data_IF_915233854311
#
_entry.id   IF_915233854311
#
_cell.length_a   1.000
_cell.length_b   1.000
_cell.length_c   1.000
_cell.angle_alpha   90.00
_cell.angle_beta   90.00
_cell.angle_gamma   90.00
#
_symmetry.space_group_name_H-M   'P 1'
#
loop_
_entity.id
_entity.type
_entity.pdbx_description
1 polymer ?
#
# COMPACT_ATOMS: atom_id res chain seq x y z
N UNK A 1 44.72 -23.18 -36.57
CA UNK A 1 43.98 -23.75 -35.28
C UNK A 1 43.56 -22.80 -34.80
N UNK A 2 42.06 -22.36 -34.97
CA UNK A 2 41.11 -22.80 -34.03
C UNK A 2 40.82 -21.87 -32.87
N UNK A 3 39.57 -21.31 -32.47
CA UNK A 3 39.64 -20.40 -31.49
C UNK A 3 38.16 -19.56 -32.55
N UNK A 4 37.22 -20.23 -32.72
CA UNK A 4 35.58 -19.57 -32.88
C UNK A 4 35.30 -19.24 -31.49
N UNK A 5 35.56 -18.08 -31.35
CA UNK A 5 34.74 -16.85 -29.92
C UNK A 5 33.32 -17.31 -30.01
N UNK A 6 32.75 -18.18 -29.41
CA UNK A 6 31.64 -18.22 -29.11
C UNK A 6 31.30 -16.78 -27.96
N UNK A 7 30.87 -15.86 -28.84
CA UNK A 7 30.07 -14.58 -28.16
C UNK A 7 28.60 -15.64 -27.38
N UNK A 8 28.68 -16.21 -26.30
CA UNK A 8 27.47 -16.20 -25.88
C UNK A 8 26.79 -14.46 -25.17
N UNK A 9 26.16 -14.07 -26.02
CA UNK A 9 25.16 -13.05 -26.06
C UNK A 9 24.12 -13.77 -25.03
N UNK A 10 23.82 -13.28 -24.08
CA UNK A 10 22.57 -13.49 -23.25
C UNK A 10 21.14 -13.25 -24.56
N UNK A 11 20.28 -14.78 -24.48
CA UNK A 11 19.46 -14.46 -25.54
C UNK A 11 18.65 -13.45 -25.11
N UNK A 12 18.22 -13.20 -26.31
CA UNK A 12 17.05 -11.56 -26.04
C UNK A 12 15.70 -12.16 -25.37
N UNK A 13 15.84 -13.61 -25.29
CA UNK A 13 14.52 -13.93 -24.43
C UNK A 13 14.81 -13.61 -22.85
N UNK A 14 16.21 -13.89 -22.42
CA UNK A 14 16.38 -13.67 -20.78
C UNK A 14 16.38 -12.12 -20.24
N UNK A 15 17.19 -11.35 -21.80
CA UNK A 15 16.81 -9.69 -21.21
C UNK A 15 15.02 -9.42 -21.10
N UNK A 16 14.57 -9.73 -22.26
CA UNK A 16 13.00 -9.60 -22.03
C UNK A 16 12.55 -9.86 -20.96
N UNK A 17 12.58 -11.26 -20.49
CA UNK A 17 12.18 -11.83 -19.12
C UNK A 17 12.89 -10.88 -17.40
N UNK A 18 13.57 -10.63 -17.99
CA UNK A 18 14.67 -10.06 -16.39
C UNK A 18 13.77 -8.28 -16.58
N UNK A 19 13.40 -8.04 -17.84
CA UNK A 19 12.92 -6.53 -17.69
C UNK A 19 11.61 -6.44 -17.32
N UNK A 20 10.37 -7.75 -18.30
CA UNK A 20 9.13 -7.71 -17.15
C UNK A 20 9.21 -7.87 -15.94
N UNK A 21 10.13 -8.92 -15.35
CA UNK A 21 10.40 -9.40 -14.00
C UNK A 21 10.44 -8.12 -12.78
N UNK A 22 11.28 -6.78 -13.92
CA UNK A 22 11.60 -5.78 -13.01
C UNK A 22 10.48 -4.51 -13.17
N UNK A 23 9.43 -4.96 -14.30
CA UNK A 23 8.22 -3.65 -14.05
C UNK A 23 7.10 -4.43 -13.41
N UNK A 24 7.16 -6.11 -13.21
CA UNK A 24 6.21 -6.62 -12.36
C UNK A 24 6.33 -5.96 -10.92
N UNK A 25 7.60 -5.94 -10.42
CA UNK A 25 8.10 -5.87 -9.75
C UNK A 25 8.03 -4.28 -8.71
N UNK A 26 8.00 -3.41 -9.72
CA UNK A 26 7.38 -1.90 -9.33
C UNK A 26 6.27 -1.99 -9.58
N UNK A 27 5.75 -2.47 -10.41
CA UNK A 27 3.78 -2.48 -10.33
C UNK A 27 3.25 -3.05 -9.21
N UNK A 28 3.68 -4.21 -8.21
CA UNK A 28 3.25 -4.54 -6.93
C UNK A 28 3.73 -3.38 -6.52
N UNK A 29 4.65 -2.76 -5.98
CA UNK A 29 5.46 -2.12 -5.38
C UNK A 29 4.19 -0.66 -5.33
N UNK A 30 4.13 -0.09 -6.11
CA UNK A 30 2.75 1.19 -6.58
C UNK A 30 1.83 1.09 -6.02
N UNK A 31 1.60 -0.70 -6.44
CA UNK A 31 -0.09 -0.76 -5.96
C UNK A 31 0.02 -0.84 -4.30
N UNK A 32 1.15 -1.67 -3.75
CA UNK A 32 0.81 -1.23 -2.58
C UNK A 32 1.19 -0.20 -1.28
N UNK A 33 1.82 0.45 -2.37
CA UNK A 33 1.89 2.11 -1.88
C UNK A 33 0.63 3.07 -2.07
N UNK A 34 0.07 2.61 -3.20
CA UNK A 34 -1.39 3.50 -3.37
C UNK A 34 -2.71 2.87 -1.99
N UNK A 35 -2.37 1.64 -2.07
CA UNK A 35 -3.00 1.38 -0.80
C UNK A 35 -3.12 1.89 0.67
N UNK A 36 -1.24 1.60 0.98
CA UNK A 36 -1.41 2.08 1.91
C UNK A 36 -1.22 3.75 2.55
N UNK A 37 -0.78 4.87 1.01
CA UNK A 37 -1.60 5.97 1.09
C UNK A 37 -2.91 6.34 1.28
N UNK A 38 -3.38 5.67 0.07
CA UNK A 38 -5.13 5.67 0.86
C UNK A 38 -5.45 5.63 2.31
N UNK A 39 -5.04 3.98 2.51
CA UNK A 39 -5.47 4.00 3.89
C UNK A 39 -4.98 5.03 5.27
N UNK A 40 -3.58 5.59 5.29
CA UNK A 40 -3.21 6.77 5.54
C UNK A 40 -3.83 7.80 5.82
N UNK A 41 -3.81 8.42 4.36
CA UNK A 41 -4.21 9.57 4.35
C UNK A 41 -6.12 10.01 4.55
N UNK A 42 -6.59 8.85 4.09
CA UNK A 42 -8.15 8.87 4.25
C UNK A 42 -9.10 9.12 5.89
N UNK A 43 -8.50 8.69 6.65
CA UNK A 43 -9.13 8.67 7.58
C UNK A 43 -8.78 10.71 8.23
N UNK A 44 -7.93 10.74 7.70
CA UNK A 44 -7.58 12.94 8.26
C UNK A 44 -8.31 13.26 7.25
N UNK A 45 -7.90 12.94 5.92
CA UNK A 45 -9.26 13.63 5.09
C UNK A 45 -10.67 14.23 5.04
N UNK A 46 -11.24 13.32 5.55
CA UNK A 46 -12.61 13.07 5.83
C UNK A 46 -12.97 14.59 6.96
N UNK A 47 -12.06 14.38 8.05
CA UNK A 47 -12.31 15.98 9.21
C UNK A 47 -11.85 16.86 8.80
N UNK A 48 -10.69 16.75 8.13
CA UNK A 48 -9.73 18.13 7.58
C UNK A 48 -10.81 18.28 6.18
N UNK A 49 -11.26 18.19 5.83
CA UNK A 49 -11.81 18.24 4.54
C UNK A 49 -13.44 19.06 4.74
N UNK A 50 -13.79 18.27 5.56
CA UNK A 50 -15.14 18.48 5.82
C UNK A 50 -14.80 20.42 6.88
N UNK A 51 -13.84 20.58 8.02
CA UNK A 51 -13.19 21.69 8.48
C UNK A 51 -12.40 22.89 7.30
N UNK A 52 -12.55 22.77 6.56
CA UNK A 52 -11.68 23.32 5.04
C UNK A 52 -13.24 23.84 4.93
N UNK A 53 -14.16 23.08 4.39
CA UNK A 53 -15.30 23.28 3.59
C UNK A 53 -16.28 24.29 4.63
N UNK A 54 -16.62 24.44 5.72
CA UNK A 54 -17.12 24.78 6.62
C UNK A 54 -16.24 26.34 7.35
N UNK A 55 -14.87 26.23 6.87
CA UNK A 55 -14.16 27.73 6.84
C UNK A 55 -14.39 28.19 5.24
N UNK A 56 -14.75 27.76 4.40
CA UNK A 56 -14.89 28.39 3.43
C UNK A 56 -16.49 28.38 3.11
N UNK A 57 -17.37 28.09 3.97
CA UNK A 57 -19.12 28.42 3.98
C UNK A 57 -19.21 29.63 5.07
N UNK A 58 -18.26 30.26 5.57
CA UNK A 58 -18.01 31.38 6.91
C UNK A 58 -18.72 30.40 8.36
N UNK A 59 -18.46 29.14 8.40
CA UNK A 59 -19.31 28.40 9.63
C UNK A 59 -17.82 28.07 10.44
N UNK A 60 -18.39 27.62 11.68
CA UNK A 60 -16.94 27.43 12.64
C UNK A 60 -16.24 26.21 12.78
N UNK A 61 -16.70 25.43 12.11
CA UNK A 61 -16.48 23.82 11.75
C UNK A 61 -16.81 23.31 12.90
N UNK A 62 -17.56 23.39 14.04
CA UNK A 62 -18.24 22.43 14.80
C UNK A 62 -18.05 21.10 14.73
N UNK A 63 -19.26 20.69 13.55
CA UNK A 63 -19.56 19.68 12.85
C UNK A 63 -18.41 18.73 11.66
N UNK A 64 -17.56 18.94 12.20
CA UNK A 64 -16.22 18.49 11.13
C UNK A 64 -15.98 16.80 11.23
N UNK A 65 -16.44 16.60 12.60
CA UNK A 65 -16.10 15.07 12.54
C UNK A 65 -17.50 14.31 12.65
N UNK A 66 -17.61 13.54 11.58
CA UNK A 66 -18.58 12.34 11.10
C UNK A 66 -18.81 11.46 12.11
N UNK A 67 -19.93 10.96 12.82
CA UNK A 67 -19.82 9.79 13.91
C UNK A 67 -19.29 8.07 13.43
N UNK A 68 -18.96 8.44 12.10
CA UNK A 68 -18.29 7.69 11.38
C UNK A 68 -17.27 7.40 10.17
N UNK A 69 -16.39 7.11 9.64
CA UNK A 69 -16.00 7.30 8.47
C UNK A 69 -16.68 6.98 7.51
N UNK A 70 -17.79 6.31 7.43
CA UNK A 70 -18.68 6.40 6.67
C UNK A 70 -19.99 7.66 6.67
N UNK A 71 -20.07 8.19 7.19
CA UNK A 71 -20.99 9.25 8.05
C UNK A 71 -20.52 10.16 7.08
N UNK A 72 -19.33 10.13 6.15
CA UNK A 72 -18.86 11.37 5.37
C UNK A 72 -19.64 11.42 3.99
N UNK A 73 -20.47 10.44 3.66
CA UNK A 73 -21.93 10.38 2.85
C UNK A 73 -22.55 11.30 2.56
N UNK A 74 -23.06 11.85 4.30
CA UNK A 74 -23.66 13.61 4.41
C UNK A 74 -23.12 14.15 5.06
N UNK A 75 -21.22 14.33 4.59
CA UNK A 75 -21.01 15.76 4.74
C UNK A 75 -20.48 16.19 3.45
N UNK A 76 -19.38 17.61 3.60
CA UNK A 76 -18.77 17.55 2.32
C UNK A 76 -17.95 17.11 1.59
N UNK A 77 -17.18 15.89 2.30
CA UNK A 77 -16.03 14.94 2.31
C UNK A 77 -16.26 13.57 1.55
N UNK A 78 -17.79 13.12 0.90
CA UNK A 78 -18.30 12.09 0.25
C UNK A 78 -17.60 11.92 -0.94
N UNK A 79 -17.48 12.84 -1.75
CA UNK A 79 -16.65 12.31 -3.20
C UNK A 79 -15.50 11.89 -2.88
N UNK A 80 -14.36 12.15 -1.48
CA UNK A 80 -13.28 12.01 -1.07
C UNK A 80 -12.77 10.34 -0.56
N UNK A 81 -14.51 10.16 0.18
CA UNK A 81 -14.59 8.84 0.51
C UNK A 81 -15.12 7.76 -0.56
N UNK A 82 -15.65 8.29 -1.47
CA UNK A 82 -16.61 7.44 -2.21
C UNK A 82 -14.82 6.97 -3.26
N UNK A 83 -14.39 8.22 -3.65
CA UNK A 83 -12.83 8.05 -4.75
C UNK A 83 -12.14 7.50 -4.71
N UNK A 84 -11.96 7.63 -2.93
CA UNK A 84 -10.64 6.87 -2.37
C UNK A 84 -11.39 5.24 -1.66
N UNK A 85 -12.33 4.67 -1.75
CA UNK A 85 -12.80 3.67 -1.48
C UNK A 85 -12.56 2.93 -3.10
N UNK A 86 -12.87 3.23 -4.06
CA UNK A 86 -13.10 3.01 -5.64
C UNK A 86 -11.99 2.67 -5.81
N UNK A 87 -10.79 3.44 -5.32
CA UNK A 87 -9.46 3.03 -6.11
C UNK A 87 -8.59 2.10 -5.34
N UNK A 88 -8.75 2.45 -3.71
CA UNK A 88 -8.23 1.29 -2.44
C UNK A 88 -8.89 -0.16 -3.10
N UNK A 89 -10.20 -0.34 -3.98
CA UNK A 89 -10.81 -1.16 -4.10
C UNK A 89 -10.06 -2.23 -5.46
N UNK A 90 -10.40 -1.20 -6.25
CA UNK A 90 -9.56 -1.56 -7.61
C UNK A 90 -7.72 -2.03 -7.39
N UNK A 91 -7.35 -1.19 -6.46
CA UNK A 91 -5.70 -1.30 -5.95
C UNK A 91 -5.22 -3.27 -5.50
N UNK A 92 -6.93 -3.28 -4.64
CA UNK A 92 -6.67 -4.74 -3.97
C UNK A 92 -7.10 -5.45 -4.93
N UNK A 93 -8.22 -5.04 -5.69
CA UNK A 93 -8.52 -6.53 -6.55
C UNK A 93 -7.41 -6.89 -7.53
N UNK A 94 -6.56 -5.75 -8.23
CA UNK A 94 -5.42 -5.98 -9.45
C UNK A 94 -4.46 -6.28 -8.48
N UNK A 95 -3.98 -6.45 -7.39
CA UNK A 95 -2.77 -6.18 -6.35
C UNK A 95 -2.72 -8.62 -6.51
N UNK A 96 -1.23 -8.79 -7.17
CA UNK A 96 -1.22 -9.90 -7.05
C UNK A 96 0.07 -10.35 -6.48
N UNK A 97 0.03 -11.65 -5.65
CA UNK A 97 0.92 -11.95 -4.95
C UNK A 97 1.11 -13.89 -5.00
N UNK A 98 0.16 -14.12 -4.47
CA UNK A 98 -0.19 -16.09 -4.40
C UNK A 98 -1.67 -15.97 -3.86
N UNK A 99 -2.38 -17.50 -4.71
CA UNK A 99 -3.21 -17.34 -4.86
C UNK A 99 -4.27 -17.06 -3.87
N UNK A 100 -3.74 -17.42 -2.57
CA UNK A 100 -4.72 -17.07 -1.38
C UNK A 100 -5.14 -15.89 -0.68
N UNK A 101 -3.93 -15.10 -1.11
CA UNK A 101 -3.76 -13.08 -0.72
C UNK A 101 -4.43 -13.12 -1.88
N UNK A 102 -4.75 -13.05 -3.50
CA UNK A 102 -5.35 -12.92 -4.54
C UNK A 102 -6.85 -13.14 -3.96
N UNK A 103 -7.09 -14.28 -3.69
CA UNK A 103 -8.55 -14.35 -3.35
C UNK A 103 -9.08 -13.32 -2.48
N UNK A 104 -8.15 -13.52 -0.82
CA UNK A 104 -8.65 -12.15 0.09
C UNK A 104 -8.42 -10.77 -0.73
N UNK A 105 -7.79 -10.30 -1.49
CA UNK A 105 -7.65 -8.97 -2.03
C UNK A 105 -8.54 -8.88 -2.73
N UNK A 106 -8.85 -9.51 -4.03
CA UNK A 106 -10.18 -9.98 -4.50
C UNK A 106 -11.79 -9.72 -3.80
N UNK A 107 -11.60 -10.39 -2.26
CA UNK A 107 -12.20 -9.79 -1.74
C UNK A 107 -12.78 -8.73 -0.72
N UNK A 108 -11.36 -8.06 0.13
CA UNK A 108 -11.59 -7.40 0.47
C UNK A 108 -11.88 -6.22 -0.66
N UNK A 109 -11.42 -5.61 -2.04
CA UNK A 109 -11.79 -5.21 -2.64
C UNK A 109 -12.70 -4.56 -3.49
N UNK A 110 -13.52 -5.98 -3.24
CA UNK A 110 -15.23 -5.46 -3.78
C UNK A 110 -15.98 -5.11 -2.91
N UNK A 111 -15.58 -5.79 -1.41
CA UNK A 111 -16.25 -4.67 -0.09
C UNK A 111 -16.04 -3.70 -0.05
N UNK A 112 -14.91 -2.65 -0.42
CA UNK A 112 -14.34 -1.35 -0.23
C UNK A 112 -15.55 -0.74 -1.52
N UNK A 113 -15.55 -1.72 -2.60
CA UNK A 113 -16.78 -0.83 -3.97
C UNK A 113 -17.53 -1.41 -3.36
N UNK A 114 -18.02 -1.94 -2.32
CA UNK A 114 -19.42 -1.90 -2.23
C UNK A 114 -19.29 -1.06 -0.86
N UNK A 115 -18.87 -0.60 0.00
CA UNK A 115 -19.09 0.37 0.85
C UNK A 115 -19.39 2.01 0.33
N UNK A 116 -18.62 1.61 -1.14
CA UNK A 116 -18.22 2.81 -1.82
C UNK A 116 -20.06 3.13 -2.90
N UNK A 117 -20.18 2.38 -2.97
CA UNK A 117 -21.30 2.00 -3.73
C UNK A 117 -22.92 2.65 -2.92
N UNK A 118 -23.06 1.66 -1.71
CA UNK A 118 -24.36 1.65 -1.00
C UNK A 118 -23.92 3.03 -0.06
N UNK A 119 -24.70 3.85 0.07
CA UNK A 119 -24.73 5.18 1.68
C UNK A 119 -24.83 3.87 2.80
N UNK A 120 -24.89 4.66 3.94
CA UNK A 120 -24.73 4.48 5.09
C UNK A 120 -26.11 5.13 5.47
N UNK A 121 -26.53 4.68 6.60
CA UNK A 121 -27.75 5.14 7.26
C UNK A 121 -27.40 6.87 7.70
N UNK A 122 -28.63 7.61 7.36
CA UNK A 122 -28.24 9.31 7.17
C UNK A 122 -28.56 9.18 9.42
N UNK A 123 -27.82 10.40 9.74
CA UNK A 123 -27.60 10.61 11.60
C UNK A 123 -28.86 11.03 11.78
N UNK A 124 -29.34 9.91 13.10
CA UNK A 124 -30.79 9.70 13.53
C UNK A 124 -31.64 9.05 13.13
N UNK A 125 -31.56 8.27 12.09
CA UNK A 125 -31.99 7.41 11.00
C UNK A 125 -31.64 5.85 11.55
N UNK A 126 -32.80 4.83 11.73
CA UNK A 126 -32.21 3.04 11.82
C UNK A 126 -32.13 2.82 10.88
N UNK A 127 -30.41 2.44 10.64
CA UNK A 127 -29.82 1.61 9.52
C UNK A 127 -30.86 0.61 8.86
N UNK A 128 -31.29 -0.38 10.08
CA UNK A 128 -32.55 -1.82 9.76
C UNK A 128 -33.29 -1.53 8.99
N UNK A 129 -33.95 -0.29 8.87
CA UNK A 129 -35.25 0.10 8.19
C UNK A 129 -34.92 0.23 6.31
N UNK A 130 -33.39 0.57 6.10
CA UNK A 130 -32.72 0.60 4.80
C UNK A 130 -32.01 -0.50 4.79
N UNK A 131 -32.80 -1.20 3.16
CA UNK A 131 -31.55 -2.17 3.27
C UNK A 131 -30.03 -1.97 2.42
N UNK A 132 -30.48 -0.84 1.53
CA UNK A 132 -29.13 -0.16 1.32
C UNK A 132 -28.33 0.60 2.26
N UNK A 133 -28.40 0.55 3.67
CA UNK A 133 -27.74 0.87 4.82
C UNK A 133 -27.09 -0.51 5.31
N UNK A 134 -27.97 -1.74 5.59
CA UNK A 134 -27.70 -2.97 5.91
C UNK A 134 -26.92 -3.58 4.94
N UNK A 135 -26.78 -3.67 3.42
CA UNK A 135 -25.58 -3.50 2.62
C UNK A 135 -24.62 -2.82 2.93
N UNK A 136 -24.75 -1.40 2.96
CA UNK A 136 -23.22 -0.62 3.63
C UNK A 136 -22.36 -1.33 4.90
N UNK A 137 -23.34 -1.85 5.81
CA UNK A 137 -22.89 -2.47 7.14
C UNK A 137 -22.39 -3.39 7.37
N UNK A 138 -22.93 -4.64 6.32
CA UNK A 138 -22.23 -6.11 5.98
C UNK A 138 -21.08 -5.85 4.84
N UNK A 139 -21.13 -4.98 4.24
CA UNK A 139 -19.62 -4.56 3.00
C UNK A 139 -18.52 -3.77 4.12
N UNK A 140 -19.15 -2.93 5.22
CA UNK A 140 -18.18 -2.33 6.02
C UNK A 140 -17.60 -3.31 7.15
N UNK A 141 -18.06 -4.10 7.43
CA UNK A 141 -17.78 -5.49 8.21
C UNK A 141 -17.28 -6.05 7.64
N UNK A 142 -17.17 -7.05 6.48
CA UNK A 142 -16.12 -7.45 5.87
C UNK A 142 -14.96 -7.02 5.19
N UNK A 143 -14.93 -5.61 5.00
CA UNK A 143 -13.99 -5.22 4.59
C UNK A 143 -12.69 -5.06 5.50
N UNK A 144 -13.31 -4.48 6.66
CA UNK A 144 -12.16 -4.64 8.15
C UNK A 144 -11.74 -5.98 8.38
N UNK A 145 -12.45 -6.99 8.58
CA UNK A 145 -12.41 -8.42 9.10
C UNK A 145 -11.00 -8.85 7.37
N UNK A 146 -11.61 -8.34 6.40
CA UNK A 146 -10.79 -8.94 5.02
C UNK A 146 -9.39 -8.40 5.50
N UNK A 147 -9.42 -6.72 5.27
CA UNK A 147 -8.17 -6.37 5.68
C UNK A 147 -7.45 -7.05 6.84
N UNK A 148 -7.99 -6.82 7.70
CA UNK A 148 -7.18 -8.35 9.13
C UNK A 148 -6.43 -9.32 8.72
N UNK A 149 -7.46 -9.87 8.45
CA UNK A 149 -7.51 -11.66 7.43
C UNK A 149 -6.20 -11.24 6.66
N UNK A 150 -6.26 -10.52 5.75
CA UNK A 150 -4.97 -10.17 4.81
C UNK A 150 -3.88 -10.01 5.20
N UNK A 151 -3.72 -8.99 6.65
CA UNK A 151 -2.60 -8.92 6.48
C UNK A 151 -2.22 -10.31 7.87
N UNK A 152 -3.05 -10.72 8.28
CA UNK A 152 -2.47 -12.26 8.86
C UNK A 152 -1.90 -13.02 7.98
N UNK A 153 -2.49 -13.09 6.18
CA UNK A 153 -2.21 -14.10 5.30
C UNK A 153 -0.73 -13.73 5.17
N UNK A 154 -0.29 -12.42 4.97
CA UNK A 154 1.06 -11.65 4.24
C UNK A 154 1.82 -12.00 5.05
N UNK A 155 1.61 -12.03 6.97
CA UNK A 155 2.32 -12.49 7.71
C UNK A 155 2.94 -14.04 7.37
N UNK A 156 2.19 -14.75 7.19
CA UNK A 156 2.31 -16.30 6.95
C UNK A 156 2.86 -16.60 5.09
N UNK A 157 2.80 -15.58 4.25
CA UNK A 157 3.49 -15.60 2.93
C UNK A 157 4.69 -16.17 3.00
N UNK A 158 5.25 -17.06 1.66
CA UNK A 158 6.38 -17.31 1.08
C UNK A 158 7.01 -15.53 1.09
N UNK A 159 8.47 -15.79 1.37
CA UNK A 159 9.31 -14.81 0.71
C UNK A 159 8.92 -13.43 1.69
N UNK A 160 8.05 -13.23 2.28
CA UNK A 160 7.89 -12.26 3.66
C UNK A 160 8.45 -13.27 5.16
N UNK A 161 7.91 -14.66 5.05
CA UNK A 161 8.75 -15.36 5.87
C UNK A 161 10.19 -14.65 6.59
N UNK A 162 10.84 -14.61 5.75
CA UNK A 162 12.22 -14.92 5.56
C UNK A 162 12.30 -13.23 6.18
N UNK A 163 11.69 -12.15 6.02
CA UNK A 163 11.82 -10.68 6.35
C UNK A 163 11.23 -10.57 7.65
N UNK A 164 11.63 -10.28 9.21
CA UNK A 164 11.18 -10.04 10.03
C UNK A 164 10.78 -8.63 10.02
N UNK A 165 11.46 -8.30 9.97
CA UNK A 165 11.00 -6.16 9.86
C UNK A 165 9.76 -5.92 8.58
N UNK A 166 9.30 -6.56 7.84
CA UNK A 166 8.53 -6.76 6.76
C UNK A 166 7.16 -6.98 7.31
N UNK A 167 7.76 -8.71 7.86
CA UNK A 167 6.45 -9.24 8.56
C UNK A 167 5.78 -8.95 9.75
N UNK A 168 6.54 -8.46 10.53
CA UNK A 168 5.86 -8.29 12.10
C UNK A 168 5.11 -6.98 11.88
N UNK A 169 5.21 -6.16 10.94
CA UNK A 169 3.87 -4.82 10.55
C UNK A 169 2.92 -5.79 10.91
N UNK A 170 2.74 -6.63 9.48
CA UNK A 170 1.58 -7.28 9.19
C UNK A 170 0.79 -7.91 10.26
N UNK A 171 1.54 -9.12 11.12
CA UNK A 171 0.70 -9.23 12.21
C UNK A 171 -0.03 -8.34 13.62
N UNK A 172 0.88 -7.20 13.74
CA UNK A 172 0.60 -6.49 14.62
C UNK A 172 -0.89 -5.60 13.80
N UNK A 173 -0.80 -4.65 12.75
CA UNK A 173 -1.87 -4.54 11.88
C UNK A 173 -3.09 -5.25 11.73
N UNK A 174 -2.60 -6.87 11.60
CA UNK A 174 -3.64 -7.98 11.47
C UNK A 174 -4.51 -7.88 13.06
N UNK A 175 -3.73 -8.00 13.88
CA UNK A 175 -4.16 -7.96 15.38
C UNK A 175 -5.26 -6.95 15.78
N UNK A 176 -4.25 -6.15 15.74
CA UNK A 176 -4.93 -4.42 15.94
C UNK A 176 -6.19 -4.17 15.03
N UNK A 177 -6.49 -4.32 14.17
CA UNK A 177 -7.90 -4.31 13.50
C UNK A 177 -8.74 -5.27 13.89
N UNK A 178 -8.54 -6.24 14.29
CA UNK A 178 -9.27 -7.21 15.79
C UNK A 178 -9.63 -6.70 16.55
N UNK A 179 -8.98 -6.19 17.34
CA UNK A 179 -9.10 -5.52 18.17
C UNK A 179 -10.04 -4.35 18.24
N UNK A 180 -10.28 -3.36 17.33
CA UNK A 180 -10.44 -2.25 17.24
C UNK A 180 -12.05 -2.67 16.58
N UNK A 181 -12.73 -3.43 15.90
CA UNK A 181 -13.03 -4.14 15.66
C UNK A 181 -14.43 -4.91 16.34
N UNK A 182 -13.53 -5.59 17.44
CA UNK A 182 -14.34 -5.81 19.46
C UNK A 182 -14.35 -4.57 19.52
N UNK A 183 -13.40 -3.68 20.18
CA UNK A 183 -14.14 -2.42 20.61
C UNK A 183 -14.93 -1.74 20.07
N UNK A 184 -15.07 -1.45 18.53
CA UNK A 184 -16.29 -0.58 17.96
C UNK A 184 -17.50 -1.39 18.47
N UNK A 185 -17.69 -2.92 18.42
CA UNK A 185 -18.97 -3.20 18.90
C UNK A 185 -19.23 -3.25 19.94
N UNK A 186 -18.09 -3.29 21.77
CA UNK A 186 -18.28 -3.18 22.89
C UNK A 186 -18.64 -1.75 22.90
N UNK A 187 -18.49 -0.57 22.34
CA UNK A 187 -18.89 0.83 22.52
C UNK A 187 -20.53 0.95 21.75
N UNK A 188 -20.58 0.00 20.86
CA UNK A 188 -21.89 0.36 20.11
C UNK A 188 -22.73 -0.55 20.84
N UNK A 189 -22.83 -1.36 22.05
CA UNK A 189 -23.50 -2.41 22.49
C UNK A 189 -23.77 -1.70 24.09
N UNK A 190 -22.62 -0.57 24.68
CA UNK A 190 -22.53 -0.11 25.87
C UNK A 190 -22.90 1.76 26.00
N UNK A 191 -23.47 2.19 24.34
CA UNK A 191 -23.44 3.36 24.05
C UNK A 191 -22.50 4.48 25.05
N UNK A 192 -21.26 3.50 25.04
CA UNK A 192 -20.08 4.43 25.50
C UNK A 192 -19.83 5.41 24.94
N UNK A 193 -19.65 6.99 24.72
CA UNK A 193 -18.56 7.66 23.92
C UNK A 193 -19.91 8.45 22.83
N UNK A 194 -20.68 7.70 22.85
CA UNK A 194 -21.76 8.59 21.34
C UNK A 194 -22.23 10.05 21.53
N UNK A 195 -21.99 10.74 22.94
CA UNK A 195 -21.71 12.14 22.71
C UNK A 195 -20.29 12.50 22.65
N UNK A 196 -19.31 11.94 22.73
CA UNK A 196 -17.71 12.65 21.90
C UNK A 196 -17.73 12.97 20.88
N UNK A 197 -17.07 14.14 21.18
CA UNK A 197 -16.45 14.62 19.36
C UNK A 197 -15.93 13.81 18.17
N UNK A 198 -15.26 12.57 18.78
CA UNK A 198 -14.67 11.54 18.22
C UNK A 198 -15.86 10.90 18.70
N UNK A 199 -16.18 10.19 18.24
CA UNK A 199 -17.37 8.89 18.38
C UNK A 199 -16.36 7.79 18.61
N UNK A 200 -16.57 6.62 19.43
CA UNK A 200 -15.54 5.58 19.15
C UNK A 200 -15.23 4.92 17.96
N UNK A 201 -16.72 4.84 17.50
CA UNK A 201 -16.84 3.80 16.33
C UNK A 201 -16.10 4.53 15.30
N UNK A 202 -15.84 6.11 15.11
CA UNK A 202 -14.66 6.38 13.82
C UNK A 202 -13.61 6.26 14.36
N UNK A 203 -13.41 6.27 15.36
CA UNK A 203 -11.69 6.16 16.07
C UNK A 203 -11.10 4.74 15.61
N UNK A 204 -12.29 3.68 15.62
CA UNK A 204 -12.01 2.27 15.72
C UNK A 204 -11.69 1.95 14.39
N UNK A 205 -12.74 2.81 13.19
CA UNK A 205 -12.37 2.48 11.69
C UNK A 205 -10.97 2.96 11.60
N UNK A 206 -10.67 4.49 12.52
CA UNK A 206 -9.45 5.23 11.57
C UNK A 206 -8.34 4.16 12.00
N UNK A 207 -8.03 3.99 13.25
CA UNK A 207 -7.17 3.58 13.65
C UNK A 207 -7.01 1.52 13.21
N UNK A 208 -8.04 1.02 12.81
CA UNK A 208 -8.23 -0.50 11.86
C UNK A 208 -7.33 -0.03 10.26
N UNK A 209 -8.22 1.22 9.82
CA UNK A 209 -7.35 1.77 8.50
C UNK A 209 -6.09 1.55 8.48
N UNK A 210 -5.54 2.82 9.31
CA UNK A 210 -3.75 3.03 9.66
C UNK A 210 -3.30 2.21 9.66
N UNK A 211 -4.10 1.07 10.77
CA UNK A 211 -3.04 -0.13 11.19
C UNK A 211 -2.58 -0.74 9.99
N UNK A 212 -3.66 -0.76 8.88
CA UNK A 212 -3.27 -1.76 7.55
C UNK A 212 -2.76 -0.89 6.60
N UNK A 213 -2.93 0.37 6.68
CA UNK A 213 -2.20 1.64 5.90
C UNK A 213 -1.24 1.61 5.83
N UNK A 214 -0.13 1.47 7.26
CA UNK A 214 0.84 1.81 7.98
C UNK A 214 1.89 0.23 7.43
N UNK A 215 1.19 -0.28 7.35
CA UNK A 215 1.85 -2.17 7.33
C UNK A 215 2.18 -1.78 5.44
N UNK A 216 0.73 -1.84 4.89
CA UNK A 216 1.49 -1.89 3.13
C UNK A 216 2.32 -1.51 2.25
N UNK A 217 2.28 0.41 3.65
CA UNK A 217 3.42 1.17 2.77
C UNK A 217 4.47 0.82 2.97
N UNK A 218 4.75 0.43 4.38
CA UNK A 218 6.02 -0.45 5.53
C UNK A 218 6.82 -1.64 4.09
N UNK A 219 5.46 -2.53 4.11
CA UNK A 219 6.10 -3.24 2.64
C UNK A 219 6.53 -2.64 1.32
N UNK A 220 5.43 -1.39 0.99
CA UNK A 220 5.58 -0.68 -0.37
C UNK A 220 7.25 -0.60 -0.45
N UNK A 221 7.65 0.13 0.35
CA UNK A 221 9.07 0.95 0.93
C UNK A 221 10.26 -0.29 1.27
N UNK A 222 9.97 -1.02 1.67
CA UNK A 222 10.81 -2.48 1.39
C UNK A 222 11.26 -3.11 0.39
N UNK A 223 9.76 -3.08 -0.48
CA UNK A 223 9.89 -3.85 -1.94
C UNK A 223 10.72 -2.84 -3.06
N UNK A 224 10.30 -1.08 -2.14
CA UNK A 224 11.17 -0.05 -3.53
C UNK A 224 12.93 -0.64 -3.06
N UNK A 225 13.21 -0.34 -1.69
CA UNK A 225 14.84 -0.74 -1.97
C UNK A 225 15.25 -2.05 -2.35
N UNK A 226 14.87 -2.99 -1.98
CA UNK A 226 15.23 -4.29 -2.71
C UNK A 226 15.35 -3.89 -4.34
N UNK A 227 14.09 -3.42 -5.29
CA UNK A 227 14.37 -2.85 -6.38
C UNK A 227 15.53 -1.96 -6.66
N UNK A 228 15.97 -1.07 -6.00
CA UNK A 228 16.92 -0.38 -5.34
C UNK A 228 18.16 -0.77 -5.70
N UNK A 229 18.60 -1.23 -4.93
CA UNK A 229 19.57 -2.55 -4.15
C UNK A 229 19.69 -3.59 -5.57
N UNK A 230 18.95 -4.15 -6.19
CA UNK A 230 19.27 -5.09 -7.65
C UNK A 230 19.73 -4.20 -8.82
N UNK A 231 19.17 -2.97 -8.90
CA UNK A 231 19.48 -2.05 -10.13
C UNK A 231 21.17 -1.72 -9.98
N UNK A 232 21.39 -1.49 -8.90
CA UNK A 232 22.60 -1.35 -8.35
C UNK A 232 23.76 -2.15 -8.25
N UNK A 233 23.48 -3.70 -8.21
CA UNK A 233 24.32 -4.69 -8.40
C UNK A 233 24.16 -5.16 -10.03
N UNK A 234 23.33 -5.04 -10.69
CA UNK A 234 22.93 -5.09 -12.22
C UNK A 234 24.27 -3.99 -12.96
N UNK A 235 24.26 -3.01 -12.22
CA UNK A 235 24.89 -1.60 -13.03
C UNK A 235 26.57 -1.92 -12.85
N UNK A 236 26.48 -2.82 -11.34
CA UNK A 236 28.36 -3.27 -11.03
C UNK A 236 28.24 -4.19 -11.70
N UNK A 237 27.61 -5.05 -11.87
CA UNK A 237 27.90 -6.19 -12.49
C UNK A 237 28.42 -5.86 -14.15
N UNK A 238 27.65 -5.30 -14.90
CA UNK A 238 27.81 -4.76 -16.15
C UNK A 238 29.35 -3.82 -16.58
N UNK A 239 29.30 -3.64 -15.54
CA UNK A 239 30.51 -2.60 -15.31
C UNK A 239 31.68 -3.71 -15.50
N UNK A 240 31.84 -4.15 -14.54
CA UNK A 240 33.26 -5.16 -14.13
C UNK A 240 32.97 -6.48 -15.54
N UNK A 241 31.80 -6.87 -16.14
CA UNK A 241 31.67 -7.61 -17.23
C UNK A 241 32.60 -6.62 -18.45
N UNK A 242 32.17 -5.57 -18.38
CA UNK A 242 32.94 -4.47 -19.48
C UNK A 242 33.95 -4.51 -19.68
N UNK A 243 34.66 -4.37 -18.66
CA UNK A 243 35.84 -4.45 -18.25
C UNK A 243 36.60 -5.28 -18.47
N UNK A 244 36.56 -6.58 -17.71
CA UNK A 244 37.14 -7.85 -18.32
C UNK A 244 36.84 -8.22 -19.85
N UNK A 245 35.92 -7.78 -20.84
CA UNK A 245 35.81 -8.07 -21.88
C UNK A 245 36.78 -6.85 -22.69
N UNK A 246 37.01 -5.76 -22.58
CA UNK A 246 37.99 -5.06 -22.90
C UNK A 246 39.39 -5.74 -23.14
N UNK A 247 40.07 -6.05 -24.07
CA UNK A 247 41.30 -6.52 -23.93
C UNK A 247 42.19 -5.52 -24.28
N UNK A 248 43.06 -5.23 -22.67
CA UNK A 248 44.04 -4.50 -22.91
C UNK A 248 44.14 -3.02 -23.15
N UNK A 249 43.62 -2.54 -22.18
CA UNK A 249 44.46 -0.88 -22.47
C UNK A 249 45.91 -1.52 -20.92
N UNK A 250 46.91 -0.83 -21.50
CA UNK A 250 47.65 -1.03 -20.64
C UNK A 250 48.23 0.41 -19.77
N UNK A 251 48.34 -0.06 -18.63
CA UNK A 251 48.44 0.93 -17.93
C UNK A 251 49.96 1.60 -18.30
N UNK A 252 50.62 2.60 -18.76
CA UNK A 252 51.02 3.00 -19.12
C UNK A 252 52.17 3.47 -17.83
N UNK A 253 53.32 2.61 -17.94
CA UNK A 253 54.41 3.03 -16.78
C UNK A 253 54.73 4.40 -17.31
N UNK A 254 54.77 5.56 -16.81
CA UNK A 254 55.80 7.07 -17.22
C UNK A 254 57.30 6.21 -17.75
N UNK A 255 57.62 6.80 -18.69
CA UNK A 255 58.96 6.46 -19.16
C UNK A 255 59.74 7.63 -18.52
N UNK A 256 61.13 7.66 -17.45
CA UNK A 256 61.66 8.54 -16.66
C UNK A 256 62.04 9.49 -18.30
N UNK A 257 62.75 10.60 -17.64
CA UNK A 257 63.54 11.24 -18.88
C UNK A 257 65.00 11.28 -18.90
N UNK A 258 65.47 10.46 -20.30
CA UNK A 258 66.77 10.13 -20.83
C UNK A 258 67.30 11.71 -21.02
N UNK A 259 68.82 11.46 -20.19
CA UNK A 259 70.01 12.78 -20.69
C UNK A 259 70.30 12.46 -21.61
N UNK A 260 70.28 13.52 -22.49
CA UNK A 260 71.52 13.69 -23.62
C UNK A 260 72.00 15.01 -23.21
N UNK A 261 73.16 14.74 -23.52
CA UNK A 261 74.08 15.92 -23.41
C UNK A 261 74.52 15.26 -24.56
N UNK A 262 74.98 16.86 -25.47
CA UNK A 262 76.38 16.75 -26.81
C UNK A 262 76.08 18.27 -27.76
N UNK A 263 77.52 18.00 -27.62
CA UNK A 263 77.84 19.97 -27.75
C UNK A 263 77.45 21.27 -27.53
#
# INVERSE_FOLDING_TARGET
MSGKDGAVTVPLRDRVVAAQRDQDARTVMRLRLGVGVIGVLLPLALPLGNWMAARLDGRTGADAWPGSMSGAYYTSTRDIFVGALCALGIFLIIYRFNKLNDVMGTVAGCCAVGVALFPTAPPGADATESPVAVLHFVFAALLLISMAVFCLLMYRAPGIKERSYVRRPYLVAGVLILVFVALAIAAAATDIGDDWLITPLYLCEWLSVWSFGFAWTGAALSLAEDIGRLSRTRAVVGAVLKWLRSPGAPLGRGKPPTSEATS
#
